data_IF_959555788838
#
_entry.id   IF_959555788838
#
_cell.length_a   1.000
_cell.length_b   1.000
_cell.length_c   1.000
_cell.angle_alpha   90.00
_cell.angle_beta   90.00
_cell.angle_gamma   90.00
#
_symmetry.space_group_name_H-M   'P 1'
#
loop_
_entity.id
_entity.type
_entity.pdbx_description
1 polymer ?
#
# COMPACT_ATOMS: atom_id res chain seq x y z
N UNK A 1 -4.29 -5.66 -3.79
CA UNK A 1 -4.64 -5.89 -2.31
C UNK A 1 -4.30 -4.09 -1.90
N UNK A 2 -5.15 -3.56 -0.76
CA UNK A 2 -4.76 -2.72 0.20
C UNK A 2 -4.07 -2.78 1.27
N UNK A 3 -3.15 -2.87 1.48
CA UNK A 3 -2.24 -2.45 2.48
C UNK A 3 -2.04 -0.87 3.45
N UNK A 4 -1.96 -1.12 4.88
CA UNK A 4 -1.99 0.23 5.48
C UNK A 4 -1.06 0.23 6.85
N UNK A 5 -0.16 1.47 6.63
CA UNK A 5 0.42 1.97 7.36
C UNK A 5 0.38 2.12 9.06
N UNK A 6 0.86 1.75 9.67
CA UNK A 6 0.80 2.18 11.10
C UNK A 6 1.86 2.50 11.93
N UNK A 7 1.88 3.03 12.93
CA UNK A 7 2.92 3.80 13.45
C UNK A 7 3.11 2.39 14.63
N UNK A 8 2.40 1.59 15.09
CA UNK A 8 2.15 0.28 16.17
C UNK A 8 2.24 -0.77 15.23
N UNK A 9 2.58 -1.80 15.23
CA UNK A 9 2.51 -2.82 14.68
C UNK A 9 1.36 -3.55 15.76
N UNK A 10 0.57 -4.50 15.47
CA UNK A 10 -0.56 -5.24 16.42
C UNK A 10 0.44 -6.32 17.03
N UNK A 11 0.34 -6.57 18.51
CA UNK A 11 1.26 -7.74 18.98
C UNK A 11 0.23 -8.72 19.09
N UNK A 12 0.61 -10.08 19.21
CA UNK A 12 0.02 -11.50 19.78
C UNK A 12 -0.07 -11.20 20.86
N UNK A 13 -1.36 -12.46 21.19
CA UNK A 13 -1.23 -12.40 22.61
C UNK A 13 -0.56 -13.13 23.51
N UNK A 14 0.75 -14.03 22.72
CA UNK A 14 1.91 -14.58 23.17
C UNK A 14 3.04 -13.46 23.15
N UNK A 15 2.96 -13.13 22.33
CA UNK A 15 4.23 -11.32 22.25
C UNK A 15 3.41 -10.51 23.65
N UNK A 16 2.49 -10.70 24.22
CA UNK A 16 2.03 -9.52 25.34
C UNK A 16 2.03 -10.68 26.40
N UNK A 17 2.04 -11.85 26.83
CA UNK A 17 2.28 -12.60 27.78
C UNK A 17 3.41 -12.95 28.39
N UNK A 18 4.95 -12.38 27.27
CA UNK A 18 6.10 -13.03 27.27
C UNK A 18 6.78 -11.94 28.42
N UNK A 19 6.13 -11.00 29.28
CA UNK A 19 6.25 -9.74 29.93
C UNK A 19 7.59 -8.85 29.23
N UNK A 20 7.63 -9.01 28.25
CA UNK A 20 9.03 -8.69 27.61
C UNK A 20 8.54 -6.90 26.93
N UNK A 21 9.35 -6.49 27.39
CA UNK A 21 9.22 -4.34 26.45
C UNK A 21 9.34 -4.46 25.38
N UNK A 22 8.35 -5.04 24.48
CA UNK A 22 8.01 -5.16 23.15
C UNK A 22 8.03 -3.95 22.64
N UNK A 23 8.96 -3.74 21.90
CA UNK A 23 8.73 -1.92 21.14
C UNK A 23 7.75 -2.08 20.14
N UNK A 24 7.19 -1.63 19.97
CA UNK A 24 5.79 -1.43 19.12
C UNK A 24 6.43 -0.48 17.61
N UNK A 25 7.34 -1.34 17.35
CA UNK A 25 7.83 -0.97 15.72
C UNK A 25 6.46 -1.01 15.05
N UNK A 26 6.37 0.82 13.72
CA UNK A 26 5.96 0.56 12.65
C UNK A 26 5.69 -0.33 11.41
N UNK A 27 4.67 -0.59 11.37
CA UNK A 27 4.05 -1.70 10.77
C UNK A 27 3.06 -1.74 8.48
N UNK A 28 3.48 -2.15 8.38
CA UNK A 28 2.41 -1.88 6.79
C UNK A 28 2.22 -3.74 6.41
N UNK A 29 0.70 -3.44 6.50
CA UNK A 29 -0.02 -4.76 6.55
C UNK A 29 -1.51 -4.34 6.66
N UNK A 30 -2.10 -5.58 7.31
CA UNK A 30 -3.38 -5.75 7.33
C UNK A 30 -3.97 -4.93 8.30
N UNK A 31 -4.75 -4.79 8.58
CA UNK A 31 -5.97 -4.80 9.77
C UNK A 31 -6.76 -5.71 10.16
N UNK A 32 -6.68 -5.76 11.72
CA UNK A 32 -7.26 -6.81 12.28
C UNK A 32 -8.84 -7.05 12.16
N UNK A 33 -9.65 -8.31 11.60
CA UNK A 33 -10.78 -8.09 11.86
C UNK A 33 -11.36 -7.29 13.11
N UNK A 34 -12.31 -6.66 13.04
CA UNK A 34 -12.76 -6.05 13.72
C UNK A 34 -12.40 -5.12 14.68
N UNK A 35 -10.45 -4.69 14.49
CA UNK A 35 -9.83 -3.93 15.41
C UNK A 35 -9.88 -2.71 14.46
N UNK A 36 -10.11 -1.92 14.55
CA UNK A 36 -9.75 -0.27 13.14
C UNK A 36 -8.53 0.01 13.32
N UNK A 37 -7.81 0.03 14.63
CA UNK A 37 -6.48 0.60 14.91
C UNK A 37 -5.63 -0.40 15.14
N UNK A 38 -5.81 -1.24 14.76
CA UNK A 38 -4.72 -2.54 14.73
C UNK A 38 -4.37 -3.18 13.56
N UNK A 39 -3.25 -3.03 13.17
CA UNK A 39 -2.37 -3.24 11.54
C UNK A 39 -1.16 -4.64 12.39
N UNK A 40 -1.29 -5.91 11.80
CA UNK A 40 -0.85 -6.97 11.52
C UNK A 40 0.56 -6.30 10.35
N UNK A 41 1.82 -6.63 11.39
CA UNK A 41 2.49 -6.19 10.38
C UNK A 41 2.95 -7.78 9.42
N UNK A 42 3.20 -7.71 8.14
CA UNK A 42 3.68 -9.07 7.38
C UNK A 42 5.06 -8.11 6.40
N UNK A 43 5.78 -9.36 6.36
CA UNK A 43 6.65 -9.78 5.37
C UNK A 43 6.26 -10.65 3.96
N UNK A 44 5.38 -11.43 3.92
CA UNK A 44 4.99 -12.38 2.84
C UNK A 44 3.44 -11.88 2.77
N UNK A 45 2.90 -11.76 1.49
CA UNK A 45 1.86 -12.11 1.28
C UNK A 45 1.56 -13.15 0.14
N UNK A 46 0.87 -14.29 0.25
CA UNK A 46 0.70 -15.40 -1.11
C UNK A 46 -0.66 -14.87 -1.68
N UNK A 47 -1.32 -13.64 -1.33
CA UNK A 47 -2.52 -13.09 -2.70
C UNK A 47 -1.72 -12.91 -3.62
N UNK A 48 -0.88 -12.55 -4.16
CA UNK A 48 0.33 -11.67 -5.05
C UNK A 48 1.61 -12.22 -5.44
N UNK A 49 2.08 -11.81 -6.73
CA UNK A 49 3.30 -12.47 -6.74
C UNK A 49 4.35 -11.49 -5.80
N UNK A 50 5.50 -11.99 -6.36
CA UNK A 50 6.89 -11.93 -5.66
C UNK A 50 6.83 -10.01 -5.56
N UNK A 51 6.98 -9.65 -7.00
CA UNK A 51 7.03 -7.95 -7.27
C UNK A 51 6.22 -7.28 -6.25
N UNK A 52 4.69 -7.72 -5.98
CA UNK A 52 4.10 -7.08 -5.06
C UNK A 52 4.87 -7.09 -3.26
N UNK A 53 5.14 -8.24 -2.75
CA UNK A 53 6.09 -8.13 -1.49
C UNK A 53 7.57 -7.43 -1.72
N UNK A 54 8.14 -7.41 -2.84
CA UNK A 54 9.37 -6.76 -2.66
C UNK A 54 9.02 -4.90 -2.83
N UNK A 55 8.08 -4.67 -3.87
CA UNK A 55 7.71 -3.36 -3.23
C UNK A 55 7.09 -2.82 -2.28
N UNK A 56 6.15 -3.69 -1.40
CA UNK A 56 5.93 -3.10 -0.21
C UNK A 56 7.12 -3.22 0.82
N UNK A 57 7.77 -4.24 0.83
CA UNK A 57 9.12 -4.14 1.67
C UNK A 57 9.90 -3.37 1.31
N UNK A 58 10.46 -3.03 0.11
CA UNK A 58 11.00 -1.84 -0.47
C UNK A 58 10.62 -0.47 0.35
N UNK A 59 9.64 -0.07 0.32
CA UNK A 59 8.70 1.27 0.45
C UNK A 59 8.70 1.06 2.18
N UNK A 60 8.26 -0.11 2.92
CA UNK A 60 8.33 -0.15 4.18
C UNK A 60 9.78 0.13 4.73
N UNK A 61 10.83 -0.65 4.31
CA UNK A 61 12.29 -0.08 4.88
C UNK A 61 12.86 1.02 4.33
N UNK A 62 12.84 1.82 2.94
CA UNK A 62 12.84 2.98 2.35
C UNK A 62 12.23 4.12 3.86
N UNK A 63 10.78 4.45 3.79
CA UNK A 63 10.24 4.90 4.87
C UNK A 63 10.72 4.86 6.62
N UNK A 64 11.05 3.95 6.63
CA UNK A 64 12.16 3.64 8.32
C UNK A 64 13.45 4.14 7.91
N UNK A 65 14.02 4.16 7.34
CA UNK A 65 15.79 4.75 6.77
C UNK A 65 15.61 5.84 7.07
N UNK A 66 14.39 6.63 6.23
CA UNK A 66 14.37 7.99 5.86
C UNK A 66 13.33 8.67 7.01
N UNK A 67 13.36 8.07 7.98
CA UNK A 67 12.71 8.64 9.28
C UNK A 67 11.27 9.47 8.66
N UNK A 68 10.63 8.55 7.69
CA UNK A 68 9.05 8.92 7.53
C UNK A 68 8.38 8.31 8.28
N UNK A 69 7.17 9.30 9.17
CA UNK A 69 6.07 9.02 9.96
C UNK A 69 4.98 7.86 9.20
N UNK A 70 4.97 6.54 9.58
CA UNK A 70 3.10 6.16 9.56
C UNK A 70 2.22 6.79 10.03
N UNK A 71 1.14 6.53 9.74
CA UNK A 71 -0.03 6.71 10.30
C UNK A 71 -0.51 6.48 11.73
N UNK A 72 -0.87 7.38 12.98
CA UNK A 72 -1.28 6.82 13.67
C UNK A 72 -3.21 7.34 13.45
N UNK A 73 -3.94 6.22 13.15
CA UNK A 73 -5.17 6.30 13.36
C UNK A 73 -5.59 7.10 14.58
N UNK A 74 -5.45 7.16 15.64
CA UNK A 74 -6.16 7.79 17.05
C UNK A 74 -5.71 9.10 17.07
N UNK A 75 -4.70 9.35 16.87
CA UNK A 75 -3.59 10.56 16.55
C UNK A 75 -4.52 11.14 15.26
N UNK A 76 -4.62 10.47 14.07
CA UNK A 76 -5.41 11.15 13.19
C UNK A 76 -3.22 11.73 12.28
N UNK A 77 -2.39 11.50 12.71
CA UNK A 77 -1.22 12.15 11.99
C UNK A 77 -0.24 11.33 11.76
N UNK A 78 0.31 11.32 10.59
CA UNK A 78 1.64 10.77 10.13
C UNK A 78 1.04 10.71 8.68
N UNK A 79 2.46 10.62 7.81
CA UNK A 79 2.77 11.15 6.06
C UNK A 79 2.21 9.91 5.56
N UNK A 80 3.00 8.56 5.71
CA UNK A 80 2.28 7.72 4.87
C UNK A 80 1.23 6.75 5.73
N UNK A 81 0.00 6.66 5.02
CA UNK A 81 -1.30 6.71 5.28
C UNK A 81 -1.82 5.04 4.47
N UNK A 82 -1.72 5.03 3.26
CA UNK A 82 -2.34 3.70 2.69
C UNK A 82 -1.07 3.10 1.08
N UNK A 83 -1.38 1.92 0.91
CA UNK A 83 -0.11 1.49 -0.30
C UNK A 83 -1.22 0.59 -1.25
N UNK A 84 -1.52 0.94 -2.23
CA UNK A 84 -2.43 -0.44 -2.75
C UNK A 84 -1.53 -0.87 -4.04
N UNK A 85 -1.46 -2.16 -4.16
CA UNK A 85 -0.84 -2.34 -5.04
C UNK A 85 -1.92 -3.55 -5.86
N UNK A 86 -2.11 -3.66 -7.47
CA UNK A 86 -2.57 -3.92 -8.07
C UNK A 86 -1.86 -4.68 -9.12
N UNK A 87 -1.86 -5.70 -9.37
CA UNK A 87 -0.91 -6.61 -10.43
C UNK A 87 -2.46 -7.20 -11.25
N UNK A 88 -1.81 -7.62 -12.35
CA UNK A 88 -3.11 -7.49 -13.88
C UNK A 88 -2.13 -9.03 -14.38
N UNK A 89 -2.82 -10.17 -14.95
CA UNK A 89 -2.65 -11.76 -15.64
C UNK A 89 -1.71 -11.10 -16.75
N UNK A 90 -1.71 -9.79 -17.08
CA UNK A 90 -0.58 -8.87 -18.46
C UNK A 90 1.01 -8.90 -17.90
N UNK A 91 1.14 -9.38 -16.51
CA UNK A 91 2.41 -8.43 -15.75
C UNK A 91 2.35 -6.70 -15.51
N UNK A 92 1.15 -6.40 -15.45
CA UNK A 92 1.27 -4.85 -15.45
C UNK A 92 1.18 -4.69 -14.19
N UNK A 93 1.97 -3.52 -13.36
CA UNK A 93 1.81 -3.33 -11.94
C UNK A 93 1.05 -2.01 -11.80
N UNK A 94 0.14 -1.61 -11.00
CA UNK A 94 0.08 -0.13 -10.15
C UNK A 94 0.22 -0.45 -8.83
N UNK A 95 0.69 0.60 -8.78
CA UNK A 95 0.99 1.09 -7.04
C UNK A 95 0.55 2.60 -6.89
N UNK A 96 -0.53 2.98 -5.74
CA UNK A 96 -0.77 4.01 -5.44
C UNK A 96 -0.46 4.09 -3.72
N UNK A 97 0.30 5.35 -3.89
CA UNK A 97 0.67 5.57 -2.40
C UNK A 97 -0.37 7.05 -1.54
N UNK A 98 -1.16 6.35 -0.46
CA UNK A 98 -2.07 7.78 0.10
C UNK A 98 -0.85 8.49 1.05
N UNK A 99 -0.85 9.42 1.10
CA UNK A 99 -0.25 10.41 1.84
C UNK A 99 -1.27 11.18 3.28
N UNK A 100 -1.36 11.44 3.91
CA UNK A 100 -1.98 11.94 5.04
C UNK A 100 -1.56 13.40 4.77
N UNK A 101 -0.65 14.21 4.48
CA UNK A 101 -0.53 15.08 3.96
C UNK A 101 0.65 15.27 3.26
N UNK A 102 0.21 16.93 2.65
CA UNK A 102 1.25 17.21 1.45
C UNK A 102 2.71 17.38 2.33
N UNK A 103 3.64 16.79 1.87
CA UNK A 103 5.34 16.94 2.07
C UNK A 103 6.04 16.64 0.00
N UNK A 104 5.47 17.96 -0.19
CA UNK A 104 6.34 17.23 -1.68
C UNK A 104 8.14 16.84 -2.16
N UNK A 105 8.51 17.05 -1.55
CA UNK A 105 10.31 16.80 -1.33
C UNK A 105 10.34 15.54 -1.06
N UNK A 106 9.58 14.28 0.28
CA UNK A 106 9.25 14.10 1.15
C UNK A 106 8.92 12.70 0.16
N UNK A 107 7.37 13.10 -0.53
CA UNK A 107 6.89 12.35 -1.70
C UNK A 107 7.56 11.93 -3.21
N UNK A 108 8.23 12.97 -3.31
CA UNK A 108 8.82 13.13 -4.83
C UNK A 108 9.86 12.23 -4.69
N UNK A 109 10.86 12.34 -3.73
CA UNK A 109 11.81 11.40 -3.30
C UNK A 109 11.18 10.03 -3.20
N UNK A 110 10.60 9.45 -2.59
CA UNK A 110 9.90 8.38 -2.35
C UNK A 110 9.66 8.01 -3.81
N UNK A 111 8.52 8.62 -4.49
CA UNK A 111 8.25 8.27 -6.21
C UNK A 111 9.15 8.11 -6.90
N UNK A 112 10.17 9.09 -6.90
CA UNK A 112 11.15 8.46 -8.06
C UNK A 112 12.16 7.62 -7.89
N UNK A 113 12.20 7.09 -6.18
CA UNK A 113 12.90 5.99 -6.18
C UNK A 113 12.29 4.69 -6.21
N UNK A 114 10.97 4.74 -6.29
CA UNK A 114 11.07 3.46 -6.63
C UNK A 114 10.45 3.39 -8.14
N UNK A 115 10.37 4.72 -9.03
CA UNK A 115 10.78 4.39 -10.30
C UNK A 115 12.27 4.09 -10.74
N UNK A 116 12.77 4.40 -10.09
CA UNK A 116 14.06 3.68 -10.48
C UNK A 116 14.26 2.18 -10.04
N UNK A 117 14.03 1.43 -8.93
CA UNK A 117 14.13 0.67 -8.20
C UNK A 117 13.47 -0.44 -8.76
N UNK A 118 12.18 0.08 -9.39
CA UNK A 118 10.88 -1.07 -9.95
C UNK A 118 10.25 -0.46 -11.05
N UNK A 119 11.27 -0.40 -12.54
CA UNK A 119 11.01 -0.01 -13.45
C UNK A 119 9.73 -0.81 -14.16
N UNK A 120 9.70 -2.10 -13.78
CA UNK A 120 8.49 -2.81 -13.77
C UNK A 120 7.12 -2.10 -14.07
N UNK A 121 7.03 -1.03 -12.83
CA UNK A 121 5.83 -0.30 -12.68
C UNK A 121 5.52 0.16 -13.51
N UNK A 122 3.89 -0.07 -14.11
CA UNK A 122 3.42 0.72 -15.14
C UNK A 122 3.01 1.69 -15.08
N UNK A 123 2.00 2.10 -13.42
CA UNK A 123 1.27 2.47 -12.83
C UNK A 123 2.27 3.21 -11.60
N UNK A 124 2.54 4.50 -11.59
CA UNK A 124 2.52 4.57 -10.07
C UNK A 124 1.95 6.49 -9.66
N UNK A 125 1.26 6.56 -9.22
CA UNK A 125 0.11 6.88 -8.64
C UNK A 125 0.30 7.69 -7.24
N UNK A 126 -0.33 8.62 -7.03
CA UNK A 126 -0.12 9.07 -5.55
C UNK A 126 -1.60 9.90 -4.83
N UNK A 127 -2.30 9.89 -4.15
CA UNK A 127 -3.16 10.72 -3.04
C UNK A 127 -2.72 11.37 -2.01
N UNK A 128 -3.33 12.52 -2.09
CA UNK A 128 -3.03 13.44 -0.45
C UNK A 128 -4.73 12.94 0.27
N UNK A 129 -4.49 12.36 1.22
CA UNK A 129 -6.14 12.36 2.28
C UNK A 129 -5.80 12.67 3.65
N UNK A 130 -5.99 13.84 3.55
CA UNK A 130 -5.96 14.93 4.64
C UNK A 130 -7.35 14.69 5.33
N UNK A 131 -8.31 13.86 5.23
CA UNK A 131 -9.67 13.27 5.67
C UNK A 131 -9.66 12.36 6.76
N UNK A 132 -10.16 12.35 7.37
CA UNK A 132 -10.42 11.60 8.91
C UNK A 132 -10.96 10.01 8.63
N UNK A 133 -11.35 9.60 7.00
CA UNK A 133 -11.21 8.47 6.89
C UNK A 133 -10.43 8.04 5.97
N UNK A 134 -10.26 6.33 5.62
CA UNK A 134 -9.50 6.12 4.82
C UNK A 134 -10.11 5.86 2.93
N UNK A 135 -11.43 6.19 3.03
CA UNK A 135 -12.55 6.71 1.59
C UNK A 135 -11.39 7.20 0.29
N UNK A 136 -10.61 6.34 -0.60
CA UNK A 136 -10.08 7.18 -1.64
C UNK A 136 -10.85 7.55 -3.11
N UNK A 137 -11.97 7.30 -3.16
CA UNK A 137 -12.98 7.33 -4.00
C UNK A 137 -13.41 8.97 -4.61
N UNK A 138 -13.79 10.15 -3.69
CA UNK A 138 -13.68 10.88 -4.14
C UNK A 138 -12.46 11.76 -3.87
N UNK A 139 -11.29 11.60 -3.78
CA UNK A 139 -10.11 12.14 -4.04
C UNK A 139 -9.64 12.23 -5.32
N UNK A 140 -8.95 13.42 -5.18
CA UNK A 140 -8.30 13.08 -6.85
C UNK A 140 -6.97 12.31 -6.72
N UNK A 141 -6.66 11.71 -7.56
CA UNK A 141 -5.59 10.66 -7.71
C UNK A 141 -4.41 11.30 -9.03
N UNK A 142 -3.08 11.55 -8.56
CA UNK A 142 -2.23 12.06 -9.07
C UNK A 142 -1.40 10.71 -10.18
N UNK A 143 -1.37 10.41 -11.23
CA UNK A 143 -0.48 9.83 -12.32
C UNK A 143 1.21 10.44 -11.96
N UNK A 144 2.04 9.86 -11.06
CA UNK A 144 3.73 9.93 -11.23
C UNK A 144 4.49 9.74 -12.59
N UNK A 145 4.31 8.31 -12.82
CA UNK A 145 5.25 8.13 -13.70
C UNK A 145 3.98 6.79 -14.44
N UNK A 146 4.38 6.46 -15.59
CA UNK A 146 3.86 5.82 -16.75
C UNK A 146 2.14 6.52 -16.82
N UNK A 147 1.28 5.34 -16.43
CA UNK A 147 0.08 5.21 -17.13
C UNK A 147 -0.65 5.76 -15.90
N UNK A 148 -2.40 6.07 -15.95
CA UNK A 148 -3.51 5.95 -14.96
C UNK A 148 -4.07 5.23 -14.94
N UNK A 149 -3.56 3.80 -15.39
CA UNK A 149 -4.45 2.59 -15.47
C UNK A 149 -3.33 1.79 -16.05
N UNK A 150 -3.87 0.37 -15.69
CA UNK A 150 -3.35 -1.25 -16.26
C UNK A 150 -4.40 -1.71 -17.07
N UNK A 151 -4.01 -2.65 -17.58
CA UNK A 151 -4.45 -3.69 -18.21
C UNK A 151 -4.65 -4.94 -17.76
N UNK A 152 -5.90 -5.85 -17.59
CA UNK A 152 -6.41 -6.79 -17.21
C UNK A 152 -6.66 -7.49 -19.20
N UNK A 153 -6.38 -9.15 -18.92
CA UNK A 153 -7.00 -9.78 -20.41
C UNK A 153 -7.31 -11.01 -19.93
N UNK A 154 -8.71 -11.21 -20.08
CA UNK A 154 -9.47 -12.57 -19.87
C UNK A 154 -10.15 -12.78 -21.22
N UNK A 155 -10.23 -14.07 -21.54
CA UNK A 155 -11.27 -14.62 -22.64
C UNK A 155 -11.17 -13.77 -23.78
N UNK A 156 -9.47 -13.53 -24.14
CA UNK A 156 -9.11 -12.33 -25.50
C UNK A 156 -10.10 -10.60 -25.34
N UNK A 157 -10.39 -10.31 -24.05
CA UNK A 157 -11.00 -9.03 -23.74
C UNK A 157 -9.95 -8.28 -23.02
N UNK A 158 -9.81 -7.27 -23.22
CA UNK A 158 -8.72 -6.04 -22.56
C UNK A 158 -9.81 -5.34 -21.91
N UNK A 159 -9.70 -5.48 -20.24
CA UNK A 159 -9.97 -4.84 -19.27
C UNK A 159 -9.30 -3.63 -18.86
N UNK A 160 -9.65 -1.72 -18.76
CA UNK A 160 -9.20 -1.38 -18.58
C UNK A 160 -8.94 -1.05 -16.85
N UNK A 161 -8.22 -0.95 -16.36
CA UNK A 161 -8.00 -0.78 -14.66
C UNK A 161 -7.45 0.42 -13.95
N UNK A 162 -8.31 1.46 -13.94
CA UNK A 162 -8.15 2.87 -13.18
C UNK A 162 -7.98 2.57 -11.81
N UNK A 163 -7.55 3.45 -11.46
CA UNK A 163 -7.27 3.39 -9.23
C UNK A 163 -8.37 3.50 -8.52
N UNK A 164 -9.54 3.70 -9.13
CA UNK A 164 -11.08 3.62 -8.73
C UNK A 164 -11.96 2.44 -9.18
N UNK A 165 -11.17 2.15 -10.17
CA UNK A 165 -11.90 0.39 -10.85
C UNK A 165 -11.73 -0.51 -9.58
N UNK A 166 -13.14 -1.45 -9.44
CA UNK A 166 -13.14 -2.51 -8.62
C UNK A 166 -12.62 -3.46 -9.74
N UNK A 167 -11.47 -4.16 -8.97
CA UNK A 167 -10.64 -4.83 -9.47
C UNK A 167 -10.60 -6.24 -8.21
N UNK A 168 -11.06 -7.58 -8.75
CA UNK A 168 -10.83 -8.96 -8.18
C UNK A 168 -9.04 -9.17 -8.08
N UNK A 169 -8.88 -9.73 -6.75
CA UNK A 169 -7.18 -9.31 -6.25
C UNK A 169 -6.81 -10.59 -6.97
N UNK A 170 -7.93 -12.12 -6.84
CA UNK A 170 -7.37 -12.94 -7.90
C UNK A 170 -8.64 -13.34 -9.04
N UNK A 171 -7.52 -12.92 -10.02
CA UNK A 171 -8.42 -12.67 -11.10
C UNK A 171 -8.45 -14.58 -11.64
N UNK A 172 -7.66 -15.46 -11.66
CA UNK A 172 -7.60 -16.78 -11.83
C UNK A 172 -9.29 -17.69 -11.59
N UNK A 173 -9.46 -16.90 -9.38
CA UNK A 173 -10.34 -17.67 -9.12
C UNK A 173 -11.75 -16.85 -9.56
N UNK A 174 -11.65 -15.46 -9.83
CA UNK A 174 -12.40 -14.65 -10.36
C UNK A 174 -13.63 -15.40 -12.22
N UNK A 175 -12.61 -15.96 -12.18
CA UNK A 175 -12.94 -16.72 -13.68
C UNK A 175 -13.31 -18.52 -13.42
N UNK A 176 -13.62 -18.65 -12.08
CA UNK A 176 -14.25 -20.19 -12.02
C UNK A 176 -15.84 -20.25 -11.10
#
# INVERSE_FOLDING_TARGET
>A
LEFTFSNKRFLTREEISREADIERTPALGFHVPGLFDKVVDIDHCCLQGSSSNEIRNFIKTYALKKGLSFYDIRAQQGFLRTLIIRTASTGEIMVILAFGYEDTVAREQLLETLVRQFPQITSLMYVINEKLNDNLTDQDMFCFHGRDHIFEEMEGLKFKIGPKSFYQTNSEQAYN
#
